data_IF_680327917472
#
_entry.id   IF_680327917472
#
_cell.length_a   1.000
_cell.length_b   1.000
_cell.length_c   1.000
_cell.angle_alpha   90.00
_cell.angle_beta   90.00
_cell.angle_gamma   90.00
#
_symmetry.space_group_name_H-M   'P 1'
#
loop_
_entity.id
_entity.type
_entity.pdbx_description
1 polymer ?
#
# COMPACT_ATOMS: atom_id res chain seq x y z
N UNK A 1 -0.89 -8.89 -3.41
CA UNK A 1 -2.20 -9.22 -4.03
C UNK A 1 -3.10 -8.14 -4.03
N UNK A 2 -3.56 -7.41 -5.29
CA UNK A 2 -4.99 -6.77 -4.80
C UNK A 2 -6.00 -7.91 -4.97
N UNK A 3 -6.40 -7.97 -3.92
CA UNK A 3 -8.11 -8.50 -3.81
C UNK A 3 -9.04 -7.31 -4.41
N UNK A 4 -9.41 -8.05 -5.64
CA UNK A 4 -10.06 -7.00 -6.71
C UNK A 4 -11.71 -7.09 -6.04
N UNK A 5 -11.99 -6.32 -5.00
CA UNK A 5 -13.52 -6.13 -4.29
C UNK A 5 -14.13 -5.47 -5.89
N UNK A 6 -15.02 -6.71 -6.31
CA UNK A 6 -15.76 -5.94 -7.23
C UNK A 6 -16.90 -5.15 -6.48
N UNK A 7 -17.50 -4.20 -6.78
CA UNK A 7 -18.46 -3.84 -6.15
C UNK A 7 -19.81 -4.31 -6.68
N UNK A 8 -20.84 -4.75 -5.63
CA UNK A 8 -21.60 -5.39 -5.51
C UNK A 8 -22.79 -4.26 -6.18
N UNK A 9 -23.33 -4.64 -7.45
CA UNK A 9 -23.86 -3.38 -8.24
C UNK A 9 -25.13 -3.99 -7.86
N UNK A 10 -25.35 -2.90 -6.53
CA UNK A 10 -27.10 -2.23 -6.45
C UNK A 10 -27.93 -3.37 -5.24
N UNK A 11 -27.37 -3.79 -4.57
CA UNK A 11 -28.00 -4.61 -3.30
C UNK A 11 -29.28 -3.64 -2.64
N UNK A 12 -30.30 -3.84 -3.35
CA UNK A 12 -31.83 -3.46 -2.65
C UNK A 12 -31.67 -4.22 -1.56
N UNK A 13 -32.03 -3.49 -0.77
CA UNK A 13 -32.24 -3.90 1.04
C UNK A 13 -33.46 -4.63 1.22
N UNK A 14 -33.55 -5.87 0.80
CA UNK A 14 -34.31 -6.64 1.10
C UNK A 14 -33.60 -8.46 2.04
N UNK A 15 -34.04 -8.11 3.37
CA UNK A 15 -33.65 -8.96 4.21
C UNK A 15 -33.37 -10.51 4.23
N UNK A 16 -32.37 -10.72 4.32
CA UNK A 16 -32.35 -12.28 4.33
C UNK A 16 -31.05 -12.57 2.88
N UNK A 17 -29.82 -12.48 2.73
CA UNK A 17 -28.73 -12.45 2.02
C UNK A 17 -28.50 -13.02 3.06
N UNK A 18 -27.43 -14.44 3.00
CA UNK A 18 -26.33 -15.02 3.45
C UNK A 18 -25.20 -14.44 2.52
N UNK A 19 -24.72 -13.51 2.83
CA UNK A 19 -23.33 -12.94 2.17
C UNK A 19 -22.04 -13.70 2.88
N UNK A 20 -21.66 -14.31 2.59
CA UNK A 20 -20.48 -15.35 3.56
C UNK A 20 -19.08 -14.24 2.97
N UNK A 21 -19.04 -12.98 4.05
CA UNK A 21 -18.19 -12.61 4.40
C UNK A 21 -16.97 -13.38 4.84
N UNK A 22 -15.46 -13.21 4.24
CA UNK A 22 -14.77 -13.97 4.42
C UNK A 22 -13.89 -13.74 5.56
N UNK A 23 -13.80 -15.11 6.51
CA UNK A 23 -13.64 -15.05 7.58
C UNK A 23 -14.85 -14.64 8.92
N UNK A 24 -16.01 -14.53 8.48
CA UNK A 24 -17.32 -15.13 9.63
C UNK A 24 -17.59 -13.83 10.19
N UNK A 25 -16.77 -12.51 9.71
CA UNK A 25 -17.79 -11.41 10.15
C UNK A 25 -18.79 -10.76 9.40
N UNK A 26 -19.48 -10.42 10.25
CA UNK A 26 -20.90 -9.89 9.88
C UNK A 26 -21.41 -8.42 10.07
N UNK A 27 -21.33 -7.39 9.23
CA UNK A 27 -21.39 -5.65 9.61
C UNK A 27 -22.79 -5.97 10.85
N UNK A 28 -22.24 -5.21 11.97
CA UNK A 28 -23.25 -4.45 13.02
C UNK A 28 -24.14 -3.42 12.97
N UNK A 29 -24.22 -2.79 11.80
CA UNK A 29 -25.15 -1.37 11.43
C UNK A 29 -24.53 -0.21 12.11
N UNK A 30 -23.58 -0.42 12.52
CA UNK A 30 -22.58 0.58 13.33
C UNK A 30 -21.48 0.74 12.92
N UNK A 31 -21.36 2.40 12.45
CA UNK A 31 -19.99 2.39 11.63
C UNK A 31 -19.26 2.97 12.51
N UNK A 32 -17.76 2.64 12.28
CA UNK A 32 -16.79 2.54 13.06
C UNK A 32 -15.69 3.29 12.77
N UNK A 33 -15.22 3.28 11.27
CA UNK A 33 -14.51 4.18 10.45
C UNK A 33 -15.63 4.84 9.66
N UNK A 34 -14.55 6.37 9.70
CA UNK A 34 -15.75 7.17 8.61
C UNK A 34 -14.12 7.95 8.04
N UNK A 35 -14.46 8.62 6.87
CA UNK A 35 -13.53 9.70 6.67
C UNK A 35 -13.77 10.19 4.99
N UNK A 36 -12.64 10.98 4.53
CA UNK A 36 -12.40 12.06 3.32
C UNK A 36 -11.71 11.52 2.47
N UNK A 37 -11.85 11.26 1.26
CA UNK A 37 -10.57 11.27 0.34
C UNK A 37 -10.69 12.47 -0.53
N UNK A 38 -9.50 13.05 -0.46
CA UNK A 38 -8.57 13.93 -1.59
C UNK A 38 -8.12 14.07 -2.62
N UNK A 39 -8.07 15.29 -3.59
CA UNK A 39 -7.07 14.86 -4.69
C UNK A 39 -6.37 16.41 -4.30
N UNK A 40 -5.44 16.54 -4.53
CA UNK A 40 -5.00 17.89 -5.07
C UNK A 40 -5.16 19.06 -3.44
N UNK A 41 -5.26 18.67 -2.35
CA UNK A 41 -5.30 19.28 -1.40
C UNK A 41 -6.95 19.70 -0.89
N UNK A 42 -8.05 19.83 -1.81
CA UNK A 42 -8.86 20.07 -1.71
C UNK A 42 -10.43 19.90 -2.52
N UNK A 43 -9.95 18.63 -3.89
CA UNK A 43 -10.38 18.09 -4.62
C UNK A 43 -11.39 17.08 -4.18
N UNK A 44 -12.53 16.92 -3.99
CA UNK A 44 -13.29 15.30 -3.41
C UNK A 44 -13.01 14.95 -4.00
N UNK A 45 -12.70 13.50 -3.94
CA UNK A 45 -12.63 12.08 -4.93
C UNK A 45 -13.80 11.50 -4.80
N UNK A 46 -14.58 11.35 -5.58
CA UNK A 46 -16.26 10.14 -5.45
C UNK A 46 -15.39 9.13 -5.78
N UNK A 47 -16.02 7.69 -5.98
CA UNK A 47 -15.77 6.66 -6.38
C UNK A 47 -14.40 5.78 -5.84
N UNK A 48 -14.05 6.54 -4.85
CA UNK A 48 -12.59 5.66 -4.38
C UNK A 48 -13.49 4.52 -3.44
N UNK A 49 -12.60 3.40 -3.89
CA UNK A 49 -13.00 2.48 -3.08
C UNK A 49 -12.16 2.43 -1.69
N UNK A 50 -12.92 1.88 -0.81
CA UNK A 50 -12.28 1.99 0.99
C UNK A 50 -12.24 0.57 1.09
N UNK A 51 -11.28 -0.07 1.76
CA UNK A 51 -11.51 -1.77 2.35
C UNK A 51 -10.80 -1.23 3.96
N UNK A 52 -10.97 -2.64 4.92
CA UNK A 52 -10.85 -2.54 5.56
C UNK A 52 -10.17 -4.34 5.81
N UNK A 53 -10.00 -4.85 4.34
CA UNK A 53 -9.59 -6.28 4.33
C UNK A 53 -10.47 -7.22 4.35
N UNK A 54 -12.32 -6.87 4.47
CA UNK A 54 -13.03 -7.91 4.85
C UNK A 54 -14.39 -7.24 3.87
N UNK A 55 -14.35 -6.14 4.52
CA UNK A 55 -15.43 -4.88 3.60
C UNK A 55 -14.86 -3.84 2.36
N UNK A 56 -15.38 -3.77 1.98
CA UNK A 56 -15.15 -2.16 0.94
C UNK A 56 -16.30 -1.66 0.41
N UNK A 57 -16.44 -0.04 0.65
CA UNK A 57 -17.54 0.79 0.52
C UNK A 57 -16.60 1.45 -0.55
N UNK A 58 -17.48 2.52 -1.17
CA UNK A 58 -16.92 3.74 -2.28
C UNK A 58 -16.95 5.07 -2.09
N UNK A 59 -16.58 6.26 -1.98
CA UNK A 59 -16.55 7.32 -1.21
C UNK A 59 -17.96 8.23 -2.66
N UNK A 60 -18.93 8.84 -1.51
CA UNK A 60 -19.56 9.87 -2.13
C UNK A 60 -18.82 10.71 -3.27
N UNK A 61 -20.04 11.75 -3.67
CA UNK A 61 -19.92 13.05 -4.55
C UNK A 61 -18.67 13.88 -3.79
N UNK A 62 -19.12 13.65 -2.44
CA UNK A 62 -18.28 14.98 -1.60
C UNK A 62 -16.91 14.42 -0.76
N UNK A 63 -16.33 12.90 -1.31
CA UNK A 63 -15.27 12.35 -1.10
C UNK A 63 -15.43 11.49 0.00
N UNK A 64 -16.47 11.36 1.07
CA UNK A 64 -16.93 10.48 1.87
C UNK A 64 -17.25 9.58 2.12
N UNK A 65 -16.43 8.47 3.00
CA UNK A 65 -16.69 7.29 3.21
C UNK A 65 -17.39 6.86 4.64
N UNK A 66 -17.77 5.77 5.29
CA UNK A 66 -18.48 5.00 6.13
C UNK A 66 -18.25 3.55 6.08
N UNK A 67 -18.14 2.77 7.17
CA UNK A 67 -17.46 1.66 6.84
C UNK A 67 -17.86 1.12 8.50
N UNK A 68 -18.47 -0.29 8.41
CA UNK A 68 -18.54 -0.96 9.56
C UNK A 68 -17.59 -2.03 9.81
N UNK A 69 -16.34 -1.93 10.59
CA UNK A 69 -15.58 -2.30 10.54
C UNK A 69 -15.23 -2.93 12.03
N UNK A 70 -14.52 -3.96 12.19
CA UNK A 70 -14.63 -4.62 13.21
C UNK A 70 -13.09 -4.23 13.48
N UNK A 71 -12.78 -3.20 14.11
CA UNK A 71 -12.25 -2.44 14.91
C UNK A 71 -10.94 -3.65 15.62
N UNK A 72 -11.57 -4.83 16.00
CA UNK A 72 -10.75 -5.54 17.24
C UNK A 72 -10.00 -6.41 16.08
N UNK A 73 -10.44 -6.95 14.89
CA UNK A 73 -9.43 -7.16 13.90
C UNK A 73 -8.86 -6.47 12.76
N UNK A 74 -9.45 -5.41 12.72
CA UNK A 74 -9.33 -4.51 11.63
C UNK A 74 -7.33 -3.89 11.72
N UNK A 75 -6.26 -4.27 10.91
CA UNK A 75 -5.21 -3.79 11.49
C UNK A 75 -5.09 -2.27 10.37
N UNK A 76 -5.31 -2.55 9.15
CA UNK A 76 -5.59 -1.20 8.38
C UNK A 76 -6.98 -1.04 7.40
N UNK A 77 -6.85 0.40 6.84
CA UNK A 77 -8.01 0.47 6.27
C UNK A 77 -7.08 1.37 5.10
N UNK A 78 -7.51 0.72 3.91
CA UNK A 78 -7.07 1.24 3.15
C UNK A 78 -7.72 1.66 1.74
N UNK A 79 -7.30 2.51 1.18
CA UNK A 79 -7.98 3.29 -0.12
C UNK A 79 -7.12 3.14 -1.72
N UNK A 80 -8.32 2.59 -2.45
CA UNK A 80 -7.68 2.37 -4.21
C UNK A 80 -7.21 3.59 -4.41
N UNK A 81 -6.02 3.66 -5.35
CA UNK A 81 -5.11 4.95 -5.43
C UNK A 81 -6.16 5.37 -7.08
N UNK A 82 -6.87 6.54 -7.08
CA UNK A 82 -7.69 6.81 -8.36
C UNK A 82 -6.93 7.00 -9.40
N UNK A 83 -7.75 6.61 -11.00
CA UNK A 83 -7.17 6.94 -12.09
C UNK A 83 -6.72 8.72 -12.03
N UNK A 84 -5.55 9.29 -12.37
CA UNK A 84 -5.44 10.28 -12.52
C UNK A 84 -4.45 11.29 -11.17
N UNK A 85 -3.99 10.33 -10.13
CA UNK A 85 -3.47 10.13 -9.25
C UNK A 85 -2.44 9.60 -8.40
N UNK A 86 -1.19 9.82 -7.69
CA UNK A 86 -0.74 8.69 -7.09
C UNK A 86 -0.81 9.17 -5.58
N UNK A 87 -0.31 7.73 -4.91
CA UNK A 87 -0.06 7.88 -3.60
C UNK A 87 0.57 8.68 -3.19
N UNK A 88 1.06 9.64 -1.94
CA UNK A 88 2.14 10.45 -2.05
C UNK A 88 2.99 8.85 -1.04
N UNK A 89 4.00 9.76 -1.10
CA UNK A 89 5.01 9.20 -0.47
C UNK A 89 5.56 8.95 0.97
N UNK A 90 6.20 8.34 1.94
CA UNK A 90 6.49 8.48 3.22
C UNK A 90 8.06 8.79 2.90
N UNK A 91 8.81 9.21 4.04
CA UNK A 91 10.35 9.46 4.39
C UNK A 91 11.10 8.36 3.48
N UNK A 92 10.66 7.30 3.31
CA UNK A 92 11.61 5.97 2.86
C UNK A 92 11.18 5.51 1.20
N UNK A 93 10.08 6.34 0.75
CA UNK A 93 9.61 6.39 -1.15
C UNK A 93 8.71 4.86 -0.81
N UNK A 94 7.71 4.74 0.28
CA UNK A 94 6.48 4.01 0.57
C UNK A 94 5.87 4.78 0.28
N UNK A 95 4.60 3.80 -0.85
CA UNK A 95 3.47 4.52 -0.99
C UNK A 95 2.41 4.61 -0.03
N UNK A 96 1.88 5.81 0.48
CA UNK A 96 0.79 6.18 1.66
C UNK A 96 -0.59 5.87 1.11
N UNK A 97 -1.21 4.80 0.87
CA UNK A 97 -2.91 4.70 0.60
C UNK A 97 -3.77 3.56 1.92
N UNK A 98 -2.93 3.71 2.48
CA UNK A 98 -3.44 2.73 3.79
C UNK A 98 -3.13 3.53 5.56
N UNK A 99 -4.21 3.26 6.17
CA UNK A 99 -3.81 4.02 7.54
C UNK A 99 -4.16 2.40 8.35
N UNK A 100 -2.90 2.56 9.28
CA UNK A 100 -2.80 1.64 10.50
C UNK A 100 -3.21 1.76 11.64
N UNK A 101 -4.83 0.99 12.21
CA UNK A 101 -5.75 1.19 13.07
C UNK A 101 -4.51 0.79 14.52
N UNK A 102 -4.13 1.92 14.96
CA UNK A 102 -3.56 1.70 16.24
C UNK A 102 -4.24 1.15 17.67
N UNK A 103 -3.38 0.40 18.23
CA UNK A 103 -4.11 -0.13 19.72
C UNK A 103 -5.11 1.02 20.21
N UNK A 104 -4.09 1.95 20.20
CA UNK A 104 -5.46 3.14 21.29
C UNK A 104 -6.80 3.26 19.88
N UNK A 105 -6.81 3.52 18.79
CA UNK A 105 -8.14 3.57 17.84
C UNK A 105 -8.87 2.64 18.08
N UNK A 106 -7.96 1.30 18.35
CA UNK A 106 -8.78 -0.14 18.61
C UNK A 106 -9.80 -0.03 20.15
N UNK A 107 -9.78 1.11 21.09
CA UNK A 107 -10.54 1.34 22.06
C UNK A 107 -11.86 2.12 21.67
N UNK A 108 -11.67 2.83 20.77
CA UNK A 108 -12.43 4.26 20.04
C UNK A 108 -13.78 3.60 19.63
N UNK A 109 -14.78 4.31 19.90
CA UNK A 109 -16.05 3.59 19.36
C UNK A 109 -15.89 4.02 17.68
N UNK A 110 -15.70 5.26 17.24
CA UNK A 110 -15.16 5.69 15.94
C UNK A 110 -13.69 5.74 15.70
N UNK A 111 -13.07 5.60 14.51
CA UNK A 111 -11.80 6.29 14.01
C UNK A 111 -12.24 6.89 12.82
N UNK A 112 -11.46 7.98 12.32
CA UNK A 112 -11.51 9.22 11.30
C UNK A 112 -10.26 9.33 10.71
N UNK A 113 -10.41 8.95 9.46
CA UNK A 113 -9.22 9.23 8.87
C UNK A 113 -9.19 9.96 7.13
N UNK A 114 -8.18 10.57 6.59
CA UNK A 114 -8.41 11.15 5.82
C UNK A 114 -7.54 11.25 4.85
N UNK A 115 -7.48 10.09 3.30
CA UNK A 115 -6.93 10.09 2.47
C UNK A 115 -6.51 10.94 1.32
N UNK A 116 -5.20 11.58 1.17
CA UNK A 116 -4.98 12.28 0.26
C UNK A 116 -3.81 12.09 -0.42
N UNK A 117 -4.88 12.09 -2.15
CA UNK A 117 -3.61 11.83 -3.24
C UNK A 117 -3.32 12.71 -3.62
N UNK A 118 -2.07 12.68 -4.78
CA UNK A 118 -1.46 14.03 -5.65
C UNK A 118 -1.82 13.58 -6.83
N UNK A 119 -2.00 14.67 -7.60
CA UNK A 119 -2.78 14.36 -9.47
C UNK A 119 -1.07 14.66 -10.13
N UNK A 120 -1.77 13.82 -10.66
CA UNK A 120 -0.57 12.95 -11.69
C UNK A 120 -0.84 14.31 -13.17
N UNK A 121 0.33 14.77 -13.32
CA UNK A 121 0.72 15.49 -14.96
C UNK A 121 0.53 15.21 -15.74
N UNK A 122 0.86 13.54 -15.90
CA UNK A 122 1.28 12.58 -16.96
C UNK A 122 0.07 11.99 -17.48
N UNK A 123 0.02 11.10 -18.54
CA UNK A 123 -1.25 10.53 -18.87
C UNK A 123 -1.40 9.34 -18.42
N UNK A 124 -2.49 8.91 -17.65
CA UNK A 124 -2.57 8.17 -16.06
C UNK A 124 -2.67 6.66 -16.74
N UNK A 125 -2.82 6.48 -18.01
CA UNK A 125 -2.88 5.35 -18.68
C UNK A 125 -1.81 4.71 -19.60
N UNK A 126 -0.68 5.80 -19.06
CA UNK A 126 0.80 5.45 -19.47
C UNK A 126 1.82 5.54 -18.49
N UNK A 127 2.26 4.48 -18.29
CA UNK A 127 3.68 4.34 -16.87
C UNK A 127 4.62 3.42 -17.29
N UNK A 128 5.11 3.58 -16.30
CA UNK A 128 6.14 2.44 -16.32
C UNK A 128 6.40 1.77 -15.06
N UNK A 129 6.49 0.05 -15.18
CA UNK A 129 6.37 -0.25 -13.64
C UNK A 129 8.06 -0.93 -13.89
N UNK A 130 8.90 -0.59 -12.93
CA UNK A 130 10.06 -1.39 -12.26
C UNK A 130 9.94 -2.21 -11.40
N UNK A 131 9.97 -3.59 -11.61
CA UNK A 131 9.94 -4.67 -10.89
C UNK A 131 10.92 -5.35 -10.93
N UNK A 132 11.38 -5.47 -9.28
CA UNK A 132 12.43 -6.09 -8.64
C UNK A 132 11.79 -7.56 -7.89
N UNK A 133 12.60 -8.55 -7.76
CA UNK A 133 12.30 -9.51 -6.71
C UNK A 133 13.44 -10.18 -6.19
N UNK A 134 12.98 -10.70 -5.11
CA UNK A 134 14.31 -11.52 -4.19
C UNK A 134 16.26 -10.75 -4.20
N UNK A 135 15.89 -9.63 -3.53
CA UNK A 135 17.09 -8.91 -3.41
C UNK A 135 18.14 -9.60 -2.36
N UNK A 136 17.17 -10.17 -0.94
CA UNK A 136 17.83 -11.27 -0.16
C UNK A 136 19.05 -10.99 0.55
N UNK A 137 19.02 -9.40 0.57
CA UNK A 137 20.48 -9.67 1.57
C UNK A 137 20.66 -9.94 2.75
N UNK A 138 21.94 -10.40 3.33
CA UNK A 138 22.38 -11.14 4.35
C UNK A 138 23.18 -10.37 5.36
N UNK A 139 23.06 -10.57 6.58
CA UNK A 139 23.77 -9.96 7.47
C UNK A 139 25.67 -10.14 7.19
N UNK A 140 26.39 -9.19 6.99
CA UNK A 140 27.83 -9.22 6.88
C UNK A 140 28.52 -10.29 8.00
N UNK A 141 27.91 -10.16 8.85
CA UNK A 141 28.59 -11.34 9.88
C UNK A 141 28.25 -13.05 9.44
N UNK A 142 27.35 -12.72 8.64
CA UNK A 142 26.56 -14.44 8.63
C UNK A 142 27.91 -15.44 7.59
N UNK A 143 28.93 -14.65 7.78
CA UNK A 143 30.13 -16.04 7.47
C UNK A 143 30.56 -16.43 5.63
N UNK A 144 30.00 -15.59 5.13
CA UNK A 144 30.12 -15.42 3.46
C UNK A 144 30.71 -14.40 2.77
N UNK A 145 32.19 -14.42 3.91
CA UNK A 145 33.17 -13.21 3.60
C UNK A 145 34.08 -14.04 2.36
N UNK A 146 33.93 -15.04 1.97
CA UNK A 146 34.44 -15.51 0.91
C UNK A 146 34.03 -14.94 -0.57
N UNK A 147 32.97 -14.31 -0.81
CA UNK A 147 32.56 -13.73 -1.89
C UNK A 147 33.08 -12.17 -2.10
N UNK A 148 33.55 -12.39 -3.45
CA UNK A 148 34.58 -10.50 -3.77
C UNK A 148 33.56 -9.82 -3.81
N UNK A 149 31.88 -10.31 -3.35
CA UNK A 149 30.97 -9.41 -3.38
C UNK A 149 29.80 -9.34 -2.47
N UNK A 150 30.03 -9.02 -1.59
CA UNK A 150 28.45 -8.66 -0.30
C UNK A 150 27.51 -8.83 -0.72
N UNK A 151 26.17 -8.97 -0.61
CA UNK A 151 24.94 -9.12 -0.99
C UNK A 151 23.99 -8.16 -0.53
N UNK A 152 24.53 -7.02 0.26
CA UNK A 152 24.53 -5.67 0.72
C UNK A 152 25.14 -5.01 0.23
N UNK A 153 26.22 -5.32 -0.84
CA UNK A 153 26.82 -4.16 -1.47
C UNK A 153 26.25 -4.12 -3.09
N UNK A 154 25.43 -5.20 -3.35
CA UNK A 154 25.15 -5.54 -4.93
C UNK A 154 23.75 -4.82 -4.35
N UNK A 155 23.01 -4.70 -3.40
CA UNK A 155 21.51 -4.19 -3.51
C UNK A 155 21.88 -2.59 -3.78
N UNK A 156 22.83 -2.19 -3.04
CA UNK A 156 23.44 -0.74 -3.40
C UNK A 156 23.66 -0.72 -4.69
N UNK A 157 24.38 -1.20 -5.46
CA UNK A 157 23.82 -0.96 -7.44
C UNK A 157 22.90 -1.34 -7.92
N UNK A 158 22.09 -2.54 -7.20
CA UNK A 158 20.42 -2.93 -7.65
C UNK A 158 19.75 -1.29 -7.54
N UNK A 159 20.14 -0.97 -6.42
CA UNK A 159 18.92 0.51 -6.20
C UNK A 159 19.56 1.54 -7.21
N UNK A 160 21.07 1.89 -7.38
CA UNK A 160 21.01 2.52 -7.92
C UNK A 160 20.80 2.44 -9.37
N UNK A 161 21.18 1.19 -10.12
CA UNK A 161 20.36 0.97 -11.45
C UNK A 161 19.61 0.92 -11.66
N UNK A 162 18.21 0.82 -10.84
CA UNK A 162 16.69 1.19 -10.95
C UNK A 162 16.40 3.21 -10.85
N UNK A 163 17.13 3.38 -10.04
CA UNK A 163 17.05 5.05 -9.87
C UNK A 163 17.73 5.58 -11.08
N UNK A 164 18.92 4.96 -12.32
CA UNK A 164 19.59 5.83 -13.24
C UNK A 164 18.61 5.41 -14.24
N UNK A 165 18.15 3.94 -14.59
CA UNK A 165 16.70 3.60 -15.54
C UNK A 165 15.71 4.75 -15.25
N UNK A 166 15.08 4.91 -13.99
CA UNK A 166 13.79 5.50 -14.25
C UNK A 166 13.75 7.17 -14.41
N UNK A 167 15.45 7.62 -14.15
CA UNK A 167 15.29 9.26 -14.64
C UNK A 167 15.62 9.42 -16.02
N UNK A 168 15.98 8.08 -17.10
CA UNK A 168 15.93 8.41 -18.41
C UNK A 168 14.40 8.11 -18.84
N UNK A 169 13.24 7.89 -17.73
CA UNK A 169 11.87 7.71 -18.23
C UNK A 169 11.47 9.34 -17.76
N UNK A 170 11.21 10.37 -18.66
CA UNK A 170 10.48 11.62 -18.25
C UNK A 170 9.47 12.13 -19.11
N UNK A 171 8.94 11.28 -19.29
CA UNK A 171 7.15 11.14 -20.77
C UNK A 171 6.40 10.40 -20.00
N UNK A 172 6.03 9.71 -18.83
CA UNK A 172 5.74 8.91 -17.97
C UNK A 172 5.96 8.92 -16.79
N UNK A 173 5.09 8.59 -15.57
CA UNK A 173 5.01 8.41 -14.92
C UNK A 173 5.57 6.71 -14.42
N UNK A 174 6.70 6.76 -13.20
CA UNK A 174 7.55 5.60 -13.05
C UNK A 174 7.09 4.81 -11.99
N UNK A 175 6.70 3.64 -11.17
CA UNK A 175 6.12 3.06 -10.33
C UNK A 175 7.39 1.95 -9.99
N UNK A 176 7.20 1.80 -9.00
CA UNK A 176 8.26 0.22 -8.43
C UNK A 176 7.54 -1.09 -7.50
N UNK A 177 7.77 -1.96 -8.18
CA UNK A 177 6.86 -2.94 -7.19
C UNK A 177 8.40 -4.20 -6.45
N UNK A 178 8.32 -4.82 -5.54
CA UNK A 178 9.04 -5.30 -4.99
C UNK A 178 8.45 -6.73 -4.84
N UNK A 179 8.70 -7.73 -4.84
CA UNK A 179 7.96 -9.34 -5.25
C UNK A 179 8.66 -9.92 -4.17
N UNK A 180 9.02 -9.44 -2.85
CA UNK A 180 9.13 -10.17 -1.77
C UNK A 180 10.44 -10.90 -1.75
N UNK A 181 10.83 -11.13 -0.66
CA UNK A 181 11.94 -11.34 0.24
C UNK A 181 13.03 -10.57 -0.16
N UNK A 182 12.57 -9.24 0.52
CA UNK A 182 13.19 -8.38 0.34
C UNK A 182 14.55 -8.15 1.39
N UNK A 183 14.88 -9.16 2.30
CA UNK A 183 15.68 -9.51 3.20
C UNK A 183 15.15 -10.59 3.35
N UNK A 184 16.55 -11.21 4.29
CA UNK A 184 16.88 -13.18 4.19
C UNK A 184 16.53 -13.27 5.95
N UNK A 185 15.79 -13.74 5.83
CA UNK A 185 15.21 -13.92 7.78
C UNK A 185 16.55 -13.15 8.76
N UNK A 186 16.34 -12.02 8.31
CA UNK A 186 16.69 -10.59 9.42
C UNK A 186 16.28 -10.11 9.46
N UNK A 187 15.33 -9.72 9.88
CA UNK A 187 14.43 -8.25 9.57
C UNK A 187 15.24 -6.86 10.54
N UNK A 188 16.54 -6.93 10.98
CA UNK A 188 16.97 -6.00 10.97
C UNK A 188 18.13 -5.55 10.06
N UNK A 189 17.87 -5.79 9.04
CA UNK A 189 18.24 -5.40 7.40
C UNK A 189 17.18 -4.46 6.82
N UNK A 190 15.93 -4.89 7.13
CA UNK A 190 14.93 -3.67 6.72
C UNK A 190 15.38 -2.32 6.58
N UNK A 191 16.26 -1.86 7.43
CA UNK A 191 16.58 -0.48 7.72
C UNK A 191 17.43 -0.50 6.19
N UNK A 192 18.10 -1.41 6.15
CA UNK A 192 19.29 -1.37 4.92
C UNK A 192 18.32 -1.01 3.49
N UNK A 193 17.27 -1.78 3.80
CA UNK A 193 15.93 -2.30 2.58
C UNK A 193 15.49 -0.60 2.26
N UNK A 194 15.22 -0.11 3.61
CA UNK A 194 14.12 1.25 3.59
C UNK A 194 15.48 2.42 2.86
N UNK A 195 16.53 2.34 3.44
CA UNK A 195 17.49 3.13 3.16
C UNK A 195 17.85 3.19 1.44
N UNK A 196 17.85 2.24 0.91
CA UNK A 196 18.03 1.85 -0.61
C UNK A 196 16.77 2.33 -1.02
N UNK A 197 15.64 2.14 -0.77
CA UNK A 197 14.19 2.57 -1.50
C UNK A 197 14.22 4.30 -1.22
N UNK A 198 14.52 4.50 -0.16
CA UNK A 198 14.79 6.41 -0.10
C UNK A 198 15.55 7.15 -1.44
N UNK A 199 16.27 6.34 -2.13
CA UNK A 199 17.35 6.73 -3.18
C UNK A 199 16.26 6.88 -4.70
N UNK A 200 15.86 6.26 -4.22
CA UNK A 200 15.02 5.73 -5.98
C UNK A 200 14.13 7.26 -6.68
N UNK A 201 13.79 7.83 -5.88
CA UNK A 201 12.77 8.98 -6.21
C UNK A 201 11.56 8.55 -7.11
N UNK A 202 10.80 7.50 -6.82
CA UNK A 202 9.52 7.27 -7.21
C UNK A 202 9.11 6.11 -6.47
N UNK A 203 7.64 5.84 -6.62
CA UNK A 203 7.29 4.98 -4.99
C UNK A 203 7.62 3.46 -5.09
N UNK A 204 7.83 3.05 -4.51
CA UNK A 204 8.16 1.38 -4.39
C UNK A 204 6.90 0.89 -3.73
N UNK A 205 5.95 -0.50 -4.40
CA UNK A 205 5.19 -0.79 -3.91
C UNK A 205 5.89 -2.23 -3.26
N UNK A 206 5.38 -3.09 -2.22
CA UNK A 206 5.96 -4.29 -1.74
C UNK A 206 5.11 -5.34 -1.51
N UNK A 207 5.83 -6.34 -2.27
CA UNK A 207 4.93 -7.50 -1.40
C UNK A 207 5.71 -8.38 -0.56
N UNK A 208 5.64 -8.75 0.48
CA UNK A 208 5.81 -10.26 1.40
C UNK A 208 6.32 -11.52 1.04
N UNK A 209 7.50 -12.16 0.80
CA UNK A 209 7.91 -12.72 0.63
C UNK A 209 8.21 -13.90 1.64
N UNK A 210 8.50 -15.13 1.40
CA UNK A 210 8.67 -16.21 2.52
C UNK A 210 10.07 -16.02 3.50
N UNK A 211 10.86 -15.58 3.03
CA UNK A 211 11.96 -15.05 3.70
C UNK A 211 12.14 -13.82 4.95
N UNK A 212 10.84 -12.84 4.30
CA UNK A 212 10.81 -11.70 5.39
C UNK A 212 10.24 -11.81 6.66
N UNK A 213 10.68 -12.68 7.57
CA UNK A 213 10.46 -13.15 8.70
C UNK A 213 11.85 -13.10 9.52
N UNK A 214 11.89 -13.11 11.19
CA UNK A 214 12.73 -13.56 11.61
C UNK A 214 12.54 -15.29 12.04
#
# INVERSE_FOLDING_TARGET
MALACTPDEGVENNGNKNNNYGGGYRPTGKITVKGLVYGGGSTKLAGVVISDGLLCVQTDENGYFEIDSDLSRTKFITASIPSGYSAPTDENGLPIFYHKVTDEERTKDMVQHTFEFLPINNNPNRYTLIVGADPQPRARSAGYDNIAYHSLDMCEDFYRDMREKAATITDRNVYGMMLGDVVHENMSLYTDYLAGLKTLGFPMFNILGNHDND
#
